data_IF_299145769595
#
_entry.id   IF_299145769595
#
_cell.length_a   1.000
_cell.length_b   1.000
_cell.length_c   1.000
_cell.angle_alpha   90.00
_cell.angle_beta   90.00
_cell.angle_gamma   90.00
#
_symmetry.space_group_name_H-M   'P 1'
#
loop_
_entity.id
_entity.type
_entity.pdbx_description
1 polymer ?
#
# COMPACT_ATOMS: atom_id res chain seq x y z
N UNK A 1 23.41 -6.87 -3.14
CA UNK A 1 22.11 -6.80 -2.99
C UNK A 1 21.19 -5.61 -2.46
N UNK A 2 20.31 -5.16 -2.95
CA UNK A 2 19.81 -4.16 -1.80
C UNK A 2 18.93 -4.41 -0.76
N UNK A 3 18.72 -3.54 0.10
CA UNK A 3 17.71 -3.30 1.67
C UNK A 3 16.21 -3.75 1.19
N UNK A 4 15.86 -4.48 2.33
CA UNK A 4 14.33 -4.28 1.62
C UNK A 4 13.97 -3.58 2.71
N UNK A 5 12.25 -3.27 3.02
CA UNK A 5 11.86 -2.30 3.61
C UNK A 5 11.56 -2.97 4.77
N UNK A 6 11.64 -1.74 6.82
CA UNK A 6 11.91 -2.69 7.49
C UNK A 6 10.33 -2.77 8.22
N UNK A 7 9.85 -4.19 7.70
CA UNK A 7 8.21 -4.50 7.96
C UNK A 7 8.23 -4.96 9.32
N UNK A 8 9.01 -5.10 9.94
CA UNK A 8 8.81 -5.39 11.55
C UNK A 8 8.50 -3.91 12.34
N UNK A 9 9.22 -3.08 12.10
CA UNK A 9 9.57 -1.89 12.73
C UNK A 9 8.41 -1.21 12.08
N UNK A 10 7.48 -1.30 11.04
CA UNK A 10 6.23 -1.18 10.71
C UNK A 10 4.68 -1.49 11.10
N UNK A 11 5.04 -2.53 12.26
CA UNK A 11 4.06 -3.30 13.19
C UNK A 11 3.85 -2.56 14.46
N UNK A 12 2.04 -2.18 15.05
CA UNK A 12 2.34 -1.52 16.43
C UNK A 12 3.51 -2.16 17.33
N UNK A 13 3.82 -0.86 18.01
CA UNK A 13 5.04 -1.43 19.13
C UNK A 13 4.57 -1.26 20.60
N UNK A 14 3.16 -1.12 20.98
CA UNK A 14 2.23 -0.92 22.10
C UNK A 14 2.66 0.52 22.96
N UNK A 15 3.69 1.12 22.87
CA UNK A 15 4.26 2.23 23.34
C UNK A 15 3.34 3.48 22.86
N UNK A 16 3.43 3.35 21.38
CA UNK A 16 2.41 4.61 20.25
C UNK A 16 1.25 3.48 20.26
N UNK A 17 -0.05 4.22 20.02
CA UNK A 17 -1.28 3.26 19.58
C UNK A 17 -1.14 3.16 17.89
N UNK A 18 -1.90 2.06 17.58
CA UNK A 18 -1.81 1.80 15.62
C UNK A 18 -1.21 2.93 14.87
N UNK A 19 0.17 2.28 14.71
CA UNK A 19 0.85 3.30 13.73
C UNK A 19 0.03 2.99 12.48
N UNK A 20 -0.53 4.06 11.89
CA UNK A 20 -0.93 4.37 10.59
C UNK A 20 0.54 4.79 9.50
N UNK A 21 0.11 3.49 8.06
CA UNK A 21 0.92 3.67 7.21
C UNK A 21 0.72 4.03 6.25
N UNK A 22 0.73 4.52 5.44
CA UNK A 22 0.77 5.18 3.96
C UNK A 22 1.89 4.81 3.45
N UNK A 23 1.35 4.53 1.57
CA UNK A 23 2.11 3.55 0.56
C UNK A 23 1.74 4.73 -0.53
N UNK A 24 2.58 5.29 -1.12
CA UNK A 24 2.50 6.28 -2.24
C UNK A 24 3.37 5.48 -3.37
N UNK A 25 2.21 4.76 -4.71
CA UNK A 25 3.22 3.93 -5.35
C UNK A 25 2.37 4.94 -6.99
N UNK A 26 3.50 5.17 -8.13
CA UNK A 26 3.37 6.15 -9.23
C UNK A 26 3.87 5.25 -9.85
N UNK A 27 2.55 4.58 -11.11
CA UNK A 27 3.24 3.71 -12.18
C UNK A 27 3.97 2.44 -11.89
N UNK A 28 5.52 2.23 -12.28
CA UNK A 28 6.17 0.87 -12.26
C UNK A 28 6.33 1.16 -10.86
N UNK A 29 6.76 1.98 -9.86
CA UNK A 29 6.80 2.27 -8.54
C UNK A 29 6.13 1.73 -7.71
N UNK A 30 5.12 1.20 -7.86
CA UNK A 30 4.16 0.32 -7.56
C UNK A 30 4.60 -1.00 -7.41
N UNK A 31 5.03 -1.71 -8.41
CA UNK A 31 5.96 -2.99 -8.36
C UNK A 31 6.93 -3.24 -7.06
N UNK A 32 7.73 -2.62 -6.45
CA UNK A 32 8.43 -2.90 -5.53
C UNK A 32 7.11 -2.96 -4.59
N UNK A 33 6.13 -2.02 -3.93
CA UNK A 33 5.17 -1.87 -3.29
C UNK A 33 4.53 -2.98 -3.28
N UNK A 34 4.25 -3.50 -4.19
CA UNK A 34 2.95 -4.58 -4.23
C UNK A 34 3.78 -6.13 -2.78
N UNK A 35 5.25 -6.63 -2.81
CA UNK A 35 4.66 -7.62 -1.82
C UNK A 35 4.74 -6.68 -0.41
N UNK A 36 5.15 -5.28 -0.13
CA UNK A 36 4.99 -5.03 1.14
C UNK A 36 3.32 -4.88 1.00
N UNK A 37 2.71 -4.07 0.55
CA UNK A 37 1.06 -3.96 0.32
C UNK A 37 0.68 -5.60 0.94
N UNK A 38 0.81 -6.95 -0.03
CA UNK A 38 0.89 -7.76 -0.12
C UNK A 38 0.71 -8.70 2.14
N UNK A 39 2.16 -8.21 2.50
CA UNK A 39 2.48 -8.51 3.81
C UNK A 39 1.53 -8.06 4.83
N UNK A 40 1.13 -6.96 4.59
CA UNK A 40 0.02 -5.71 5.46
C UNK A 40 -1.12 -6.38 5.54
N UNK A 41 -1.56 -6.67 3.84
CA UNK A 41 -2.72 -6.83 4.16
C UNK A 41 -2.83 -8.68 4.73
N UNK A 42 -2.21 -9.87 4.44
CA UNK A 42 -1.96 -11.06 4.79
C UNK A 42 -2.27 -10.82 6.22
N UNK A 43 -1.32 -10.06 6.69
CA UNK A 43 -1.12 -9.75 8.63
C UNK A 43 -1.78 -8.80 8.85
N UNK A 44 -3.29 -8.16 8.55
CA UNK A 44 -4.01 -7.36 8.92
C UNK A 44 -4.38 -7.13 10.42
N UNK A 45 -4.18 -7.73 10.90
CA UNK A 45 -4.23 -7.34 13.03
C UNK A 45 -2.64 -6.95 13.50
N UNK A 46 -1.69 -6.79 12.55
CA UNK A 46 -0.14 -6.44 13.29
C UNK A 46 0.19 -5.03 12.64
N UNK A 47 -0.84 -4.74 11.93
CA UNK A 47 -0.47 -2.95 11.61
C UNK A 47 -1.63 -2.41 11.69
N UNK A 48 -2.04 -0.69 11.66
CA UNK A 48 -2.12 -0.13 12.23
C UNK A 48 -2.99 0.39 10.88
N UNK A 49 -4.19 0.93 10.67
CA UNK A 49 -4.45 1.95 9.55
C UNK A 49 -3.45 2.26 7.99
N UNK A 50 -4.12 1.42 7.12
CA UNK A 50 -3.31 1.30 5.85
C UNK A 50 -3.93 2.38 4.64
N UNK A 51 -3.07 3.64 4.17
CA UNK A 51 -3.87 4.35 3.12
C UNK A 51 -2.69 4.30 2.10
N UNK A 52 -3.58 3.67 0.49
CA UNK A 52 -2.80 3.58 -0.56
C UNK A 52 -2.98 4.96 -1.38
N UNK A 53 -2.04 4.77 -1.95
CA UNK A 53 -2.08 6.08 -3.37
C UNK A 53 -1.29 5.55 -4.47
N UNK A 54 -2.37 5.17 -5.30
CA UNK A 54 -1.55 4.84 -7.22
C UNK A 54 -1.71 5.76 -8.05
N UNK A 55 -0.72 6.35 -8.55
CA UNK A 55 -1.13 7.25 -9.64
C UNK A 55 -0.48 7.01 -10.58
N UNK A 56 -0.91 7.19 -11.43
CA UNK A 56 -0.47 7.35 -13.00
C UNK A 56 -0.75 8.02 -14.08
N UNK A 57 0.30 8.31 -15.33
CA UNK A 57 -0.27 9.22 -16.17
C UNK A 57 -1.88 8.89 -16.87
N UNK A 58 -1.50 7.78 -17.27
CA UNK A 58 -3.16 7.23 -17.28
C UNK A 58 -3.67 6.35 -16.95
N UNK A 59 -4.87 6.03 -17.08
CA UNK A 59 -5.45 4.49 -17.18
C UNK A 59 -5.13 3.13 -16.85
N UNK A 60 -4.49 3.07 -18.49
CA UNK A 60 -4.18 1.75 -18.70
C UNK A 60 -2.32 1.44 -18.43
N UNK A 61 -1.90 3.22 -17.95
CA UNK A 61 -0.31 2.46 -16.78
C UNK A 61 -0.54 2.36 -15.54
N UNK A 62 -2.00 2.42 -14.97
CA UNK A 62 -2.01 1.18 -13.73
C UNK A 62 -1.84 0.10 -13.65
N UNK A 63 -0.20 -0.17 -12.86
CA UNK A 63 -0.27 -1.43 -12.51
C UNK A 63 -1.15 -2.13 -11.70
N UNK A 64 -1.08 -3.61 -11.78
CA UNK A 64 -2.11 -4.38 -10.41
C UNK A 64 -3.47 -3.72 -10.18
N UNK A 65 -3.77 -2.87 -11.54
CA UNK A 65 -5.46 -2.73 -11.09
C UNK A 65 -6.87 -3.53 -10.99
N UNK A 66 -6.34 -4.79 -11.31
CA UNK A 66 -7.30 -5.95 -10.84
C UNK A 66 -6.84 -6.37 -9.23
N UNK A 67 -6.11 -6.23 -8.82
CA UNK A 67 -6.06 -6.31 -7.19
C UNK A 67 -6.42 -4.90 -6.72
N UNK A 68 -6.49 -3.98 -6.76
CA UNK A 68 -7.09 -2.37 -6.56
C UNK A 68 -8.42 -2.43 -5.41
N UNK A 69 -9.41 -3.92 -5.97
CA UNK A 69 -10.56 -3.66 -5.63
C UNK A 69 -10.83 -4.61 -4.28
N UNK A 70 -9.72 -5.55 -4.12
CA UNK A 70 -9.42 -6.51 -2.99
C UNK A 70 -8.46 -5.67 -1.74
N UNK A 71 -6.93 -5.22 -2.75
CA UNK A 71 -7.11 -4.24 -1.63
C UNK A 71 -8.23 -2.90 -0.97
N UNK A 72 -8.51 -2.33 -1.78
CA UNK A 72 -9.40 -1.66 -0.88
C UNK A 72 -10.71 -1.93 -0.22
N UNK A 73 -10.88 -3.50 -0.12
CA UNK A 73 -12.22 -4.34 0.50
C UNK A 73 -11.53 -4.49 1.98
N UNK A 74 -9.75 -4.64 2.17
CA UNK A 74 -9.50 -4.91 3.28
C UNK A 74 -9.94 -4.29 4.43
N UNK A 75 -9.81 -4.65 5.91
CA UNK A 75 -10.18 -4.31 6.59
C UNK A 75 -9.09 -2.72 7.03
N UNK A 76 -9.72 -1.46 7.73
CA UNK A 76 -9.02 -0.54 8.60
C UNK A 76 -7.73 -0.34 6.93
N UNK A 77 -8.58 -0.31 5.58
CA UNK A 77 -8.00 -0.07 4.95
C UNK A 77 -8.43 1.22 4.02
N UNK A 78 -8.00 2.43 3.41
CA UNK A 78 -8.69 2.95 2.56
C UNK A 78 -7.26 2.96 1.08
N UNK A 79 -8.40 3.71 0.09
CA UNK A 79 -7.53 3.35 -1.39
C UNK A 79 -7.71 4.30 -2.38
N UNK A 80 -6.48 5.24 -2.97
CA UNK A 80 -6.93 6.37 -3.47
C UNK A 80 -6.02 6.11 -4.82
N UNK A 81 -6.77 6.76 -5.92
CA UNK A 81 -6.04 6.32 -7.16
C UNK A 81 -6.49 7.85 -8.04
N UNK A 82 -5.56 7.92 -8.82
CA UNK A 82 -5.55 9.67 -9.30
C UNK A 82 -4.48 8.82 -10.63
N UNK A 83 -4.94 9.87 -11.84
CA UNK A 83 -4.70 9.57 -12.99
C UNK A 83 -4.73 11.19 -13.80
N UNK A 84 -3.34 11.59 -14.31
CA UNK A 84 -3.68 12.85 -14.60
C UNK A 84 -4.88 13.11 -15.86
N UNK A 85 -5.24 14.33 -15.96
CA UNK A 85 -5.81 14.42 -16.74
C UNK A 85 -5.13 15.22 -17.88
N UNK A 86 -4.99 14.66 -18.93
CA UNK A 86 -4.47 15.24 -20.17
C UNK A 86 -5.45 16.06 -21.04
#
# INVERSE_FOLDING_TARGET
MGNCFPMDQLKGDGDSGDRRIIILGGGIGLAPLRPVIQEILDHRDEYGPLELFCAARSPELLVFREEFAEWGAAPRTTMHVTVDKG
#
